data_IF_054793870176
#
_entry.id   IF_054793870176
#
_cell.length_a   1.000
_cell.length_b   1.000
_cell.length_c   1.000
_cell.angle_alpha   90.00
_cell.angle_beta   90.00
_cell.angle_gamma   90.00
#
_symmetry.space_group_name_H-M   'P 1'
#
loop_
_entity.id
_entity.type
_entity.pdbx_description
1 polymer ?
#
# COMPACT_ATOMS: atom_id res chain seq x y z
N UNK A 1 -13.98 6.94 -15.19
CA UNK A 1 -13.91 7.42 -13.74
C UNK A 1 -12.08 7.66 -13.25
N UNK A 2 -11.95 8.45 -12.53
CA UNK A 2 -10.49 9.18 -12.08
C UNK A 2 -10.46 8.81 -10.87
N UNK A 3 -9.42 7.56 -10.63
CA UNK A 3 -9.07 7.17 -9.72
C UNK A 3 -8.11 8.48 -8.51
N UNK A 4 -8.74 8.64 -7.34
CA UNK A 4 -7.79 8.92 -6.46
C UNK A 4 -6.53 8.26 -5.84
N UNK A 5 -5.69 8.83 -6.81
CA UNK A 5 -4.03 7.91 -6.74
C UNK A 5 -3.00 8.68 -5.98
N UNK A 6 -2.28 8.37 -5.66
CA UNK A 6 -1.19 8.85 -4.49
C UNK A 6 0.24 8.17 -4.72
N UNK A 7 1.27 9.13 -5.05
CA UNK A 7 2.35 8.07 -5.51
C UNK A 7 3.51 8.49 -4.34
N UNK A 8 4.00 7.15 -3.74
CA UNK A 8 4.84 7.31 -3.03
C UNK A 8 5.79 6.26 -2.98
N UNK A 9 7.33 6.83 -2.78
CA UNK A 9 8.75 6.22 -3.46
C UNK A 9 8.89 5.18 -4.72
N UNK A 10 8.38 6.38 -5.89
CA UNK A 10 7.75 5.79 -7.23
C UNK A 10 6.97 4.72 -7.55
N UNK A 11 6.14 4.19 -6.40
CA UNK A 11 5.02 3.39 -6.23
C UNK A 11 3.72 4.06 -6.18
N UNK A 12 2.60 3.88 -7.43
CA UNK A 12 1.53 4.51 -6.88
C UNK A 12 0.45 3.51 -6.29
N UNK A 13 0.03 4.47 -5.58
CA UNK A 13 -1.71 4.01 -4.87
C UNK A 13 -2.85 4.71 -4.83
N UNK A 14 -3.92 3.51 -4.87
CA UNK A 14 -5.44 3.86 -5.13
C UNK A 14 -5.58 4.08 -3.60
N UNK A 15 -5.71 5.25 -3.52
CA UNK A 15 -6.04 5.97 -2.12
C UNK A 15 -7.62 6.11 -2.07
N UNK A 16 -8.54 6.14 -0.81
CA UNK A 16 -10.21 6.14 -0.25
C UNK A 16 -10.32 6.40 0.75
N UNK A 17 -10.91 7.53 1.00
CA UNK A 17 -11.10 8.46 2.50
C UNK A 17 -11.79 7.24 3.31
N UNK A 18 -11.76 7.33 4.42
CA UNK A 18 -12.64 6.37 5.55
C UNK A 18 -12.55 7.24 6.67
N UNK A 19 -14.13 7.63 6.48
CA UNK A 19 -14.52 9.00 7.20
C UNK A 19 -14.76 8.23 8.90
N UNK A 20 -14.74 6.88 9.30
CA UNK A 20 -15.10 6.18 9.96
C UNK A 20 -14.04 6.51 11.46
N UNK A 21 -12.57 6.46 10.46
CA UNK A 21 -11.37 6.68 10.84
C UNK A 21 -10.62 8.12 10.65
N UNK A 22 -11.07 8.88 10.18
CA UNK A 22 -10.52 10.01 9.66
C UNK A 22 -9.36 9.71 8.89
N UNK A 23 -9.07 8.62 7.80
CA UNK A 23 -8.04 8.63 7.66
C UNK A 23 -7.94 8.05 6.41
N UNK A 24 -6.77 8.35 5.29
CA UNK A 24 -6.84 7.88 4.12
C UNK A 24 -6.50 5.84 4.18
N UNK A 25 -7.53 5.23 3.20
CA UNK A 25 -6.46 4.24 3.18
C UNK A 25 -5.98 3.76 1.68
N UNK A 26 -4.58 3.37 1.27
CA UNK A 26 -4.35 2.78 0.05
C UNK A 26 -4.14 1.45 -0.26
N UNK A 27 -4.59 0.92 -1.33
CA UNK A 27 -3.77 -0.12 -1.97
C UNK A 27 -2.83 0.03 -3.26
N UNK A 28 -1.94 -0.64 -2.84
CA UNK A 28 -0.61 -0.26 -3.70
C UNK A 28 -1.23 -0.80 -5.06
N UNK A 29 -0.97 -0.02 -6.23
CA UNK A 29 -1.04 -0.94 -7.63
C UNK A 29 0.09 -1.88 -8.38
N UNK A 30 -0.04 -3.37 -7.72
CA UNK A 30 1.15 -3.86 -9.04
C UNK A 30 2.23 -4.49 -8.03
N UNK A 31 1.78 -4.14 -6.92
CA UNK A 31 2.84 -4.83 -5.31
C UNK A 31 1.66 -6.39 -6.01
N UNK A 32 2.40 -7.06 -6.17
CA UNK A 32 1.94 -8.79 -5.68
C UNK A 32 2.09 -8.91 -4.14
N UNK A 33 0.92 -9.21 -3.67
CA UNK A 33 1.07 -9.05 -2.14
C UNK A 33 1.76 -10.23 -1.69
N UNK A 34 2.33 -11.26 -3.17
CA UNK A 34 3.40 -12.87 -3.12
C UNK A 34 4.57 -12.14 -2.93
N UNK A 35 4.96 -11.13 -2.82
CA UNK A 35 6.58 -11.14 -2.14
C UNK A 35 6.14 -10.95 -0.75
N UNK A 36 5.98 -11.61 -0.12
CA UNK A 36 6.15 -12.28 1.23
C UNK A 36 7.36 -11.63 2.17
N UNK A 37 6.85 -10.49 2.90
CA UNK A 37 8.02 -10.08 4.09
C UNK A 37 8.63 -11.25 4.77
N UNK A 38 9.76 -11.61 4.36
CA UNK A 38 10.38 -13.16 5.17
C UNK A 38 10.81 -12.42 5.89
N UNK A 39 10.42 -12.43 7.42
CA UNK A 39 11.50 -11.74 8.15
C UNK A 39 12.44 -12.81 8.43
N UNK A 40 13.99 -12.30 8.08
CA UNK A 40 15.00 -13.03 8.01
C UNK A 40 15.15 -12.69 9.45
N UNK A 41 15.02 -13.52 10.54
CA UNK A 41 15.23 -14.25 11.62
C UNK A 41 17.05 -14.92 11.08
N UNK A 42 17.65 -14.41 10.87
CA UNK A 42 19.35 -14.91 10.43
C UNK A 42 20.17 -13.97 11.67
N UNK A 43 20.05 -14.46 12.47
CA UNK A 43 21.52 -14.39 13.87
C UNK A 43 21.75 -15.81 14.34
N UNK A 44 22.39 -17.27 14.07
CA UNK A 44 22.49 -18.28 14.97
C UNK A 44 23.65 -18.79 14.46
#
# INVERSE_FOLDING_TARGET
MMNNTLKIDGHVAVITFDPEIEMFRGEFVGLNAAQTFTPIASMS
#
